data_IF_661558433708
#
_entry.id   IF_661558433708
#
_cell.length_a   1.000
_cell.length_b   1.000
_cell.length_c   1.000
_cell.angle_alpha   90.00
_cell.angle_beta   90.00
_cell.angle_gamma   90.00
#
_symmetry.space_group_name_H-M   'P 1'
#
loop_
_entity.id
_entity.type
_entity.pdbx_description
1 polymer ?
#
# COMPACT_ATOMS: atom_id res chain seq x y z
N UNK A 1 -1.68 10.85 -8.14
CA UNK A 1 -1.05 9.76 -6.49
C UNK A 1 -0.91 9.01 -6.20
N UNK A 2 0.05 8.84 -5.60
CA UNK A 2 0.80 7.19 -5.42
C UNK A 2 0.26 6.07 -4.91
N UNK A 3 -0.53 6.50 -4.61
CA UNK A 3 -1.82 5.21 -4.11
C UNK A 3 -2.96 4.83 -5.58
N UNK A 4 -3.18 4.08 -6.10
CA UNK A 4 -3.88 3.49 -7.29
C UNK A 4 -5.29 3.40 -6.99
N UNK A 5 -5.99 4.26 -8.20
CA UNK A 5 -7.42 4.51 -8.24
C UNK A 5 -8.30 3.08 -8.63
N UNK A 6 -7.55 2.92 -9.87
CA UNK A 6 -8.25 1.75 -10.70
C UNK A 6 -7.05 0.54 -11.00
N UNK A 7 -7.65 -0.73 -11.17
CA UNK A 7 -6.67 -1.73 -11.80
C UNK A 7 -5.93 -1.53 -13.04
N UNK A 8 -6.50 -0.43 -13.97
CA UNK A 8 -5.83 -0.04 -15.17
C UNK A 8 -4.34 0.47 -14.77
N UNK A 9 -4.60 1.53 -13.84
CA UNK A 9 -3.57 2.23 -13.28
C UNK A 9 -2.49 1.01 -12.66
N UNK A 10 -2.78 0.34 -11.62
CA UNK A 10 -1.85 -0.49 -11.12
C UNK A 10 -1.14 -1.88 -12.43
N UNK A 11 -1.99 -2.27 -13.27
CA UNK A 11 -1.40 -2.65 -14.46
C UNK A 11 -0.37 -2.27 -15.06
N UNK A 12 -0.11 -1.30 -15.67
CA UNK A 12 0.53 -0.17 -16.04
C UNK A 12 1.53 -0.08 -15.42
N UNK A 13 1.28 0.22 -13.78
CA UNK A 13 3.04 0.13 -13.10
C UNK A 13 3.82 -1.36 -13.37
N UNK A 14 3.10 -2.31 -12.94
CA UNK A 14 3.26 -3.70 -13.38
C UNK A 14 4.21 -3.49 -14.58
N UNK A 15 3.58 -3.71 -15.77
CA UNK A 15 4.05 -3.57 -17.26
C UNK A 15 5.21 -2.77 -17.41
N UNK A 16 5.22 -1.36 -16.54
CA UNK A 16 7.18 -0.93 -16.74
C UNK A 16 8.05 -1.27 -16.45
N UNK A 17 7.58 -1.95 -14.88
CA UNK A 17 8.72 -2.51 -14.20
C UNK A 17 8.95 -3.75 -14.31
N UNK A 18 8.18 -4.62 -15.04
CA UNK A 18 8.14 -5.84 -15.93
C UNK A 18 9.66 -5.96 -17.46
N UNK A 19 8.61 -5.01 -18.03
CA UNK A 19 9.92 -4.54 -18.61
C UNK A 19 11.31 -4.20 -18.64
N UNK A 20 11.60 -3.49 -17.22
CA UNK A 20 12.58 -3.08 -16.74
C UNK A 20 13.40 -4.48 -15.64
N UNK A 21 13.40 -5.91 -15.83
CA UNK A 21 13.59 -7.01 -15.33
C UNK A 21 13.54 -7.07 -14.46
N UNK A 22 12.63 -6.71 -13.22
CA UNK A 22 12.05 -7.11 -12.15
C UNK A 22 10.53 -8.31 -11.94
N UNK A 23 10.81 -9.80 -12.04
CA UNK A 23 10.13 -10.70 -11.90
C UNK A 23 8.85 -10.73 -10.44
N UNK A 24 9.42 -9.80 -9.77
CA UNK A 24 8.58 -9.90 -8.61
C UNK A 24 8.27 -8.39 -7.89
N UNK A 25 6.93 -7.94 -8.37
CA UNK A 25 7.56 -6.75 -7.41
C UNK A 25 5.85 -6.66 -6.29
N UNK A 26 6.16 -5.77 -5.50
CA UNK A 26 5.79 -5.35 -4.04
C UNK A 26 5.19 -4.28 -4.23
N UNK A 27 3.78 -4.22 -4.28
CA UNK A 27 2.94 -2.28 -4.50
C UNK A 27 3.55 -1.81 -2.97
N UNK A 28 3.23 -0.67 -3.18
CA UNK A 28 4.01 0.27 -1.88
C UNK A 28 2.42 1.09 -2.22
N UNK A 29 1.79 1.46 -0.62
CA UNK A 29 0.95 2.72 -0.35
C UNK A 29 1.82 3.26 0.46
N UNK A 30 1.09 4.42 0.64
CA UNK A 30 1.72 5.45 1.12
C UNK A 30 0.58 5.96 2.11
N UNK A 31 0.88 6.98 2.88
CA UNK A 31 -0.41 7.64 4.19
C UNK A 31 -1.64 8.42 3.32
N UNK A 32 -2.51 7.78 3.57
CA UNK A 32 -4.02 8.61 3.20
C UNK A 32 -5.21 8.32 3.54
N UNK A 33 -6.06 9.18 2.96
CA UNK A 33 -7.06 8.20 4.07
C UNK A 33 -7.93 6.95 4.08
N UNK A 34 -8.00 6.51 5.14
CA UNK A 34 -8.81 5.18 5.30
C UNK A 34 -9.73 4.42 4.28
N UNK A 35 -10.45 5.07 3.39
CA UNK A 35 -11.47 4.55 2.32
C UNK A 35 -10.37 3.97 1.27
N UNK A 36 -9.66 5.38 0.65
CA UNK A 36 -8.90 5.18 -0.02
C UNK A 36 -7.88 4.19 0.38
N UNK A 37 -7.11 4.03 1.08
CA UNK A 37 -6.08 3.02 1.67
C UNK A 37 -6.79 1.49 1.51
N UNK A 38 -8.66 1.32 1.93
CA UNK A 38 -8.75 0.35 1.89
C UNK A 38 -9.03 0.00 -0.04
N UNK A 39 -9.99 0.89 -0.53
CA UNK A 39 -9.92 0.52 -2.15
C UNK A 39 -8.48 0.33 -2.72
N UNK A 40 -7.56 0.96 -2.67
CA UNK A 40 -6.45 0.53 -3.38
C UNK A 40 -6.10 -0.96 -2.62
N UNK A 41 -6.23 -1.60 -1.41
CA UNK A 41 -5.71 -2.64 -1.27
C UNK A 41 -6.79 -3.90 -1.92
N UNK A 42 -7.68 -3.48 -2.11
CA UNK A 42 -8.99 -4.44 -2.87
C UNK A 42 -8.29 -5.34 -4.07
N UNK A 43 -7.62 -3.70 -4.47
CA UNK A 43 -7.37 -3.72 -6.21
C UNK A 43 -5.99 -4.47 -6.25
N UNK A 44 -5.21 -4.09 -4.99
CA UNK A 44 -3.52 -5.19 -4.97
C UNK A 44 -3.81 -6.29 -5.05
N UNK A 45 -4.83 -6.23 -3.61
CA UNK A 45 -5.46 -7.98 -3.46
C UNK A 45 -5.29 -8.83 -4.47
N UNK A 46 -6.55 -8.07 -5.29
CA UNK A 46 -6.78 -8.94 -6.99
C UNK A 46 -5.50 -9.33 -8.03
N UNK A 47 -5.23 -8.22 -8.16
CA UNK A 47 -3.41 -8.45 -8.51
C UNK A 47 -2.60 -9.63 -7.98
N UNK A 48 -2.31 -9.58 -6.67
CA UNK A 48 -1.49 -10.31 -6.05
C UNK A 48 -2.65 -12.16 -6.06
N UNK A 49 -3.70 -12.22 -6.73
CA UNK A 49 -4.40 -13.32 -6.60
C UNK A 49 -4.24 -13.75 -7.72
N UNK A 50 -4.03 -12.62 -8.94
CA UNK A 50 -3.28 -12.87 -10.14
C UNK A 50 -2.34 -13.65 -10.40
N UNK A 51 -1.09 -13.73 -9.65
CA UNK A 51 0.29 -13.75 -9.71
C UNK A 51 1.14 -12.25 -10.57
N UNK A 52 0.22 -11.23 -10.34
CA UNK A 52 0.38 -10.47 -11.28
C UNK A 52 1.76 -9.47 -10.65
N UNK A 53 1.69 -9.52 -8.54
CA UNK A 53 2.06 -8.61 -7.91
C UNK A 53 2.47 -10.07 -6.35
N UNK A 54 3.68 -9.52 -5.92
CA UNK A 54 4.60 -10.50 -5.21
C UNK A 54 3.95 -10.55 -3.38
N UNK A 55 2.97 -9.26 -3.82
CA UNK A 55 2.81 -8.58 -2.12
C UNK A 55 2.66 -7.04 -2.06
N UNK A 56 1.93 -6.69 -1.03
CA UNK A 56 1.51 -5.25 -0.74
C UNK A 56 2.40 -4.96 0.49
N UNK A 57 3.53 -3.42 0.43
CA UNK A 57 3.86 -3.02 1.57
C UNK A 57 3.36 -1.41 1.76
N UNK A 58 2.82 -1.36 2.93
CA UNK A 58 2.47 -0.16 3.29
C UNK A 58 3.62 0.51 3.85
N UNK A 59 4.07 2.40 3.39
CA UNK A 59 4.88 2.99 3.68
C UNK A 59 3.98 3.81 4.68
N UNK A 60 3.72 3.87 6.01
CA UNK A 60 3.05 4.02 6.90
C UNK A 60 1.09 4.21 6.73
N UNK A 61 0.62 3.66 7.16
CA UNK A 61 -0.64 4.55 7.22
C UNK A 61 -0.85 5.99 8.62
N UNK A 62 0.71 5.46 9.27
CA UNK A 62 0.87 6.37 10.85
C UNK A 62 2.03 6.78 10.91
N UNK A 63 2.73 7.83 10.96
CA UNK A 63 4.34 8.39 10.61
C UNK A 63 4.81 8.07 12.00
N UNK A 64 5.86 7.02 11.51
CA UNK A 64 6.53 6.67 13.38
C UNK A 64 7.20 8.01 13.57
N UNK A 65 7.06 8.25 15.00
CA UNK A 65 7.53 9.25 16.07
C UNK A 65 9.12 8.90 15.30
N UNK A 66 9.73 8.35 15.30
CA UNK A 66 11.16 8.27 15.45
C UNK A 66 11.84 8.07 13.85
N UNK A 67 11.10 8.69 13.18
CA UNK A 67 11.55 9.39 11.61
C UNK A 67 10.52 10.75 11.63
N UNK A 68 10.60 11.68 12.42
CA UNK A 68 10.93 13.16 12.16
C UNK A 68 12.24 13.86 12.28
N UNK A 69 12.97 15.03 11.42
CA UNK A 69 12.84 16.23 11.59
C UNK A 69 12.09 16.82 12.22
N UNK A 70 12.03 18.39 11.23
CA UNK A 70 11.06 19.17 11.06
C UNK A 70 10.11 19.36 11.15
N UNK A 71 9.25 18.04 11.24
CA UNK A 71 7.20 18.09 10.95
C UNK A 71 6.69 18.75 11.80
N UNK A 72 5.57 19.43 11.35
CA UNK A 72 4.54 19.80 12.36
C UNK A 72 4.03 18.73 13.01
N UNK A 73 3.57 18.95 14.57
CA UNK A 73 3.16 18.21 14.78
C UNK A 73 1.42 17.93 14.67
N UNK A 74 0.58 18.27 13.98
CA UNK A 74 -0.97 18.93 13.41
C UNK A 74 -0.73 17.32 12.12
N UNK A 75 0.51 16.61 11.58
CA UNK A 75 0.63 16.25 11.18
C UNK A 75 0.88 13.98 11.45
N UNK A 76 0.74 14.52 12.95
CA UNK A 76 1.02 12.95 13.46
C UNK A 76 -0.45 12.31 13.24
N UNK A 77 -0.55 11.50 12.36
CA UNK A 77 -1.64 10.34 12.50
C UNK A 77 -1.86 9.43 13.41
N UNK A 78 -2.61 8.66 14.72
CA UNK A 78 -2.30 8.15 15.58
C UNK A 78 -2.38 6.60 15.23
N UNK A 79 -1.60 5.53 15.45
CA UNK A 79 -2.02 4.27 14.79
C UNK A 79 -3.31 4.37 15.35
N UNK A 80 -4.46 3.74 14.39
CA UNK A 80 -5.53 3.17 14.32
C UNK A 80 -5.65 1.63 14.21
N UNK A 81 -6.01 0.75 15.28
CA UNK A 81 -6.02 -0.64 15.02
C UNK A 81 -6.69 -1.03 14.60
N UNK A 82 -7.77 -0.49 14.44
CA UNK A 82 -8.87 -0.76 13.34
C UNK A 82 -8.76 -0.95 11.65
N UNK A 83 -8.19 0.15 11.40
CA UNK A 83 -7.67 0.58 9.93
C UNK A 83 -6.74 -0.59 9.68
N UNK A 84 -6.03 -0.90 10.48
CA UNK A 84 -4.91 -2.06 10.40
C UNK A 84 -5.07 -3.29 10.11
N UNK A 85 -6.37 -3.75 10.94
CA UNK A 85 -6.94 -5.27 10.92
C UNK A 85 -7.97 -5.41 9.87
N UNK A 86 -8.22 -4.22 9.43
CA UNK A 86 -9.29 -4.14 7.83
C UNK A 86 -8.60 -4.25 7.04
N UNK A 87 -7.34 -3.71 6.55
CA UNK A 87 -6.32 -4.03 5.29
C UNK A 87 -5.63 -4.96 5.44
N UNK A 88 -5.41 -5.57 6.73
CA UNK A 88 -4.67 -6.77 6.95
C UNK A 88 -5.95 -7.78 6.24
N UNK A 89 -7.14 -8.14 6.20
CA UNK A 89 -8.09 -8.67 6.08
C UNK A 89 -8.84 -8.73 4.98
N UNK A 90 -8.61 -7.55 4.39
CA UNK A 90 -8.83 -6.82 2.92
C UNK A 90 -7.57 -7.05 1.74
N UNK A 91 -6.84 -7.46 2.24
CA UNK A 91 -5.05 -7.70 1.88
C UNK A 91 -5.22 -9.21 1.74
N UNK A 92 -5.95 -9.94 1.96
CA UNK A 92 -5.98 -11.76 1.99
C UNK A 92 -4.82 -12.35 2.01
N UNK A 93 -3.89 -12.10 2.88
CA UNK A 93 -2.64 -12.86 3.11
C UNK A 93 -1.47 -12.32 2.44
N UNK A 94 -1.64 -10.84 1.43
CA UNK A 94 -0.69 -10.35 0.40
C UNK A 94 0.24 -9.25 0.69
N UNK A 95 0.00 -9.06 2.55
CA UNK A 95 0.35 -7.60 3.07
C UNK A 95 1.79 -9.02 3.47
N UNK A 96 2.77 -7.94 2.80
CA UNK A 96 4.02 -8.78 3.34
C UNK A 96 4.73 -8.40 4.74
N UNK A 97 4.69 -6.53 4.15
CA UNK A 97 4.92 -5.51 5.26
C UNK A 97 4.41 -4.25 5.11
N UNK A 98 4.42 -4.02 7.05
CA UNK A 98 3.77 -2.67 7.20
C UNK A 98 4.76 -1.90 8.26
N UNK A 99 5.48 -0.71 8.02
CA UNK A 99 6.42 0.44 8.69
C UNK A 99 6.15 1.22 8.78
#
# INVERSE_FOLDING_TARGET
>A
SPNVATAQEAQVAVDEHRRHGTTTLVASLVTAPGSKLLASTDILAELADADELAGIHYEGPFISKDHCGAQNPAAIVPPDPALTAELLTRGRGHVKTMT
#
